data_IF_758327240413
#
_entry.id   IF_758327240413
#
_cell.length_a   1.000
_cell.length_b   1.000
_cell.length_c   1.000
_cell.angle_alpha   90.00
_cell.angle_beta   90.00
_cell.angle_gamma   90.00
#
_symmetry.space_group_name_H-M   'P 1'
#
loop_
_entity.id
_entity.type
_entity.pdbx_description
1 polymer ?
#
# COMPACT_ATOMS: atom_id res chain seq x y z
N UNK A 1 -9.73 -7.38 27.28
CA UNK A 1 -8.87 -8.62 26.79
C UNK A 1 -7.92 -8.41 25.60
N UNK A 2 -6.92 -8.42 25.97
CA UNK A 2 -6.07 -7.61 24.93
C UNK A 2 -6.24 -8.91 23.45
N UNK A 3 -5.77 -7.90 22.56
CA UNK A 3 -6.29 -8.70 20.81
C UNK A 3 -4.52 -8.91 20.72
N UNK A 4 -4.64 -10.27 20.09
CA UNK A 4 -4.10 -11.00 20.03
C UNK A 4 -3.16 -10.40 18.48
N UNK A 5 -3.69 -9.80 18.30
CA UNK A 5 -2.74 -9.22 16.66
C UNK A 5 -1.89 -7.83 16.73
N UNK A 6 -1.29 -7.26 18.35
CA UNK A 6 -0.52 -6.43 19.26
C UNK A 6 1.17 -7.18 18.78
N UNK A 7 1.53 -8.36 18.58
CA UNK A 7 2.85 -8.63 18.17
C UNK A 7 3.23 -8.51 16.91
N UNK A 8 2.47 -8.21 15.34
CA UNK A 8 3.09 -8.47 13.77
C UNK A 8 2.70 -6.61 13.35
N UNK A 9 4.13 -5.95 13.03
CA UNK A 9 4.07 -4.87 12.58
C UNK A 9 3.10 -5.09 11.10
N UNK A 10 1.80 -4.44 10.96
CA UNK A 10 1.66 -3.47 9.30
C UNK A 10 2.34 -2.92 8.76
N UNK A 11 3.21 -3.04 7.48
CA UNK A 11 3.89 -2.36 6.89
C UNK A 11 3.27 -2.00 5.80
N UNK A 12 2.91 -1.03 5.35
CA UNK A 12 2.17 -0.10 4.01
C UNK A 12 3.06 0.61 3.33
N UNK A 13 2.99 -0.03 1.77
CA UNK A 13 3.86 0.86 1.01
C UNK A 13 2.70 1.82 -0.25
N UNK A 14 2.73 2.83 0.15
CA UNK A 14 1.96 3.89 -0.52
C UNK A 14 2.75 4.88 -1.35
N UNK A 15 1.92 6.16 -2.04
CA UNK A 15 2.43 7.28 -2.42
C UNK A 15 1.75 7.29 -3.70
N UNK A 16 2.30 8.39 -4.38
CA UNK A 16 1.47 8.92 -5.65
C UNK A 16 1.52 7.70 -6.69
N UNK A 17 0.67 7.89 -7.96
CA UNK A 17 0.81 7.34 -9.28
C UNK A 17 2.02 7.54 -9.79
N UNK A 18 2.50 6.66 -10.71
CA UNK A 18 4.17 6.51 -11.03
C UNK A 18 4.94 6.68 -10.30
N UNK A 19 5.18 6.39 -8.96
CA UNK A 19 6.38 6.64 -8.05
C UNK A 19 7.16 5.66 -7.68
N UNK A 20 6.69 4.30 -8.62
CA UNK A 20 7.59 2.89 -8.69
C UNK A 20 7.20 2.07 -7.55
N UNK A 21 6.04 2.04 -6.54
CA UNK A 21 5.62 1.13 -5.71
C UNK A 21 5.28 -0.33 -6.10
N UNK A 22 5.15 -0.13 -7.30
CA UNK A 22 4.74 -2.19 -7.70
C UNK A 22 5.80 -2.98 -7.99
N UNK A 23 7.69 -2.14 -8.65
CA UNK A 23 8.22 -2.48 -8.52
C UNK A 23 9.19 -3.12 -7.64
N UNK A 24 8.93 -1.49 -6.43
CA UNK A 24 9.52 -1.63 -5.11
C UNK A 24 8.94 -2.76 -4.52
N UNK A 25 7.62 -2.83 -4.25
CA UNK A 25 6.88 -4.29 -3.76
C UNK A 25 7.43 -5.50 -4.26
N UNK A 26 7.35 -5.46 -5.75
CA UNK A 26 8.04 -6.88 -5.87
C UNK A 26 9.42 -7.00 -5.71
N UNK A 27 10.33 -6.14 -5.63
CA UNK A 27 11.61 -6.66 -5.11
C UNK A 27 11.73 -6.85 -3.99
N UNK A 28 11.05 -5.86 -2.76
CA UNK A 28 10.91 -6.41 -1.06
C UNK A 28 10.36 -8.09 -0.85
N UNK A 29 9.06 -8.33 -1.59
CA UNK A 29 8.73 -9.45 -1.66
C UNK A 29 9.96 -10.91 -1.83
N UNK A 30 10.88 -10.45 -2.94
CA UNK A 30 11.67 -11.61 -3.08
C UNK A 30 13.13 -10.95 -2.14
N UNK A 31 13.40 -9.96 -1.70
CA UNK A 31 14.77 -9.78 -1.22
C UNK A 31 14.62 -9.15 0.27
N UNK A 32 13.57 -8.43 1.00
CA UNK A 32 13.68 -7.98 1.98
C UNK A 32 14.18 -8.74 3.04
N UNK A 33 14.66 -8.36 4.11
CA UNK A 33 15.34 -8.79 5.44
C UNK A 33 14.55 -9.68 5.76
N UNK A 34 13.33 -8.76 5.82
CA UNK A 34 11.84 -9.36 6.88
C UNK A 34 11.45 -10.63 5.66
N UNK A 35 10.36 -10.87 6.44
CA UNK A 35 9.58 -11.79 5.94
C UNK A 35 8.44 -10.96 5.60
N UNK A 36 8.08 -10.58 4.39
CA UNK A 36 6.82 -9.90 4.36
C UNK A 36 5.70 -10.82 3.26
N UNK A 37 4.23 -10.79 3.76
CA UNK A 37 3.32 -11.40 2.87
C UNK A 37 2.71 -10.21 2.50
N UNK A 38 2.72 -10.37 1.20
CA UNK A 38 1.75 -8.95 0.45
C UNK A 38 -0.27 -9.55 1.18
N UNK A 39 -0.58 -8.30 1.74
CA UNK A 39 -2.21 -8.58 1.26
C UNK A 39 -2.88 -8.33 -0.13
N UNK A 40 -3.61 -9.25 -0.46
CA UNK A 40 -5.08 -9.27 -1.33
C UNK A 40 -5.75 -8.23 -0.94
N UNK A 41 -5.92 -7.15 -1.82
CA UNK A 41 -6.67 -7.02 -1.54
C UNK A 41 -8.28 -6.91 -2.07
N UNK A 42 -9.25 -6.55 -1.44
CA UNK A 42 -10.90 -7.04 -2.14
C UNK A 42 -11.39 -5.36 -2.83
N UNK A 43 -12.17 -6.09 -4.19
CA UNK A 43 -12.57 -4.77 -4.62
C UNK A 43 -14.16 -5.48 -5.47
N UNK A 44 -14.64 -4.10 -5.70
CA UNK A 44 -16.48 -4.18 -6.12
C UNK A 44 -16.20 -4.41 -7.92
N UNK A 45 -15.05 -3.88 -8.17
CA UNK A 45 -14.67 -4.18 -9.90
C UNK A 45 -14.80 -5.65 -10.05
N UNK A 46 -15.35 -5.29 -11.58
CA UNK A 46 -15.18 -6.49 -11.87
C UNK A 46 -13.87 -6.89 -12.42
N UNK A 47 -13.85 -8.16 -12.77
CA UNK A 47 -11.91 -8.87 -13.10
C UNK A 47 -12.31 -8.39 -14.24
N UNK A 48 -10.98 -8.34 -14.82
CA UNK A 48 -10.14 -8.09 -15.95
C UNK A 48 -9.68 -9.18 -16.84
N UNK A 49 -9.48 -8.92 -18.20
CA UNK A 49 -8.87 -10.11 -18.63
C UNK A 49 -7.29 -10.35 -18.06
N UNK A 50 -7.20 -11.48 -17.59
CA UNK A 50 -6.10 -11.89 -16.91
C UNK A 50 -5.22 -11.61 -15.53
N UNK A 51 -6.65 -11.17 -15.13
CA UNK A 51 -6.88 -11.08 -13.46
C UNK A 51 -7.36 -12.36 -13.18
N UNK A 52 -6.53 -13.03 -11.81
CA UNK A 52 -7.02 -14.19 -11.15
C UNK A 52 -7.89 -13.53 -9.49
N UNK A 53 -8.96 -14.27 -9.13
CA UNK A 53 -9.63 -14.16 -8.13
C UNK A 53 -8.56 -15.02 -6.95
N UNK A 54 -8.52 -14.23 -6.02
CA UNK A 54 -7.81 -14.69 -4.77
C UNK A 54 -5.90 -14.38 -4.99
N UNK A 55 -5.72 -13.89 -6.35
CA UNK A 55 -4.71 -13.54 -6.54
C UNK A 55 -4.46 -12.48 -6.53
N UNK A 56 -4.98 -11.38 -7.28
CA UNK A 56 -4.67 -10.05 -7.92
C UNK A 56 -5.56 -8.94 -6.47
N UNK A 57 -6.92 -9.65 -6.47
CA UNK A 57 -8.07 -9.37 -5.86
C UNK A 57 -8.61 -10.51 -5.74
N UNK A 58 -9.72 -10.09 -4.42
CA UNK A 58 -10.68 -10.60 -4.00
C UNK A 58 -12.00 -9.81 -4.48
N UNK A 59 -12.50 -10.13 -5.69
CA UNK A 59 -13.42 -9.80 -6.21
C UNK A 59 -14.46 -9.91 -6.17
N UNK A 60 -15.35 -9.35 -5.25
CA UNK A 60 -16.29 -9.51 -4.18
C UNK A 60 -17.58 -8.49 -4.77
N UNK A 61 -18.67 -9.10 -4.96
CA UNK A 61 -19.91 -8.37 -4.84
C UNK A 61 -20.13 -7.26 -4.17
N UNK A 62 -20.71 -6.05 -4.54
CA UNK A 62 -21.38 -5.00 -3.79
C UNK A 62 -21.83 -5.15 -2.78
N UNK A 63 -22.58 -6.51 -2.79
CA UNK A 63 -23.19 -6.95 -1.49
C UNK A 63 -22.71 -7.50 -0.69
N UNK A 64 -21.58 -8.41 -1.25
CA UNK A 64 -20.32 -9.03 -0.58
C UNK A 64 -19.99 -8.31 0.49
N UNK A 65 -19.40 -6.91 -0.32
CA UNK A 65 -18.54 -6.03 0.19
C UNK A 65 -19.25 -4.69 1.53
N UNK A 66 -20.43 -5.01 0.90
CA UNK A 66 -20.94 -4.30 2.19
C UNK A 66 -21.65 -4.70 3.32
N UNK A 67 -21.55 -6.76 3.16
CA UNK A 67 -21.68 -7.17 4.07
C UNK A 67 -20.36 -7.20 5.17
N UNK A 68 -19.55 -7.22 4.61
CA UNK A 68 -18.10 -7.22 5.13
C UNK A 68 -17.53 -6.29 5.77
N UNK A 69 -18.01 -4.63 5.42
CA UNK A 69 -18.23 -3.26 5.73
C UNK A 69 -18.52 -3.63 7.14
N UNK A 70 -20.32 -4.01 7.32
CA UNK A 70 -20.81 -4.43 8.00
C UNK A 70 -20.62 -4.92 9.05
N UNK A 71 -19.44 -6.25 8.98
CA UNK A 71 -19.63 -6.79 10.09
C UNK A 71 -18.28 -6.45 10.40
N UNK A 72 -17.41 -5.67 10.37
CA UNK A 72 -16.25 -4.80 10.59
C UNK A 72 -14.71 -5.82 10.15
N UNK A 73 -15.19 -6.55 9.13
CA UNK A 73 -14.06 -7.08 8.61
C UNK A 73 -12.85 -6.52 7.62
N UNK A 74 -13.05 -5.29 7.35
CA UNK A 74 -12.05 -4.61 6.44
C UNK A 74 -11.48 -3.87 7.52
N UNK A 75 -9.62 -3.70 7.24
CA UNK A 75 -9.15 -3.04 7.79
C UNK A 75 -9.27 -1.42 7.26
N UNK A 76 -9.33 -1.13 6.17
CA UNK A 76 -9.44 -0.33 5.54
C UNK A 76 -10.31 -0.54 4.11
N UNK A 77 -10.99 0.71 3.57
CA UNK A 77 -11.99 0.54 2.61
C UNK A 77 -12.25 2.24 1.89
N UNK A 78 -12.35 2.40 0.85
CA UNK A 78 -12.49 3.28 -0.32
C UNK A 78 -13.03 3.09 -1.17
N UNK A 79 -13.64 4.02 -1.91
CA UNK A 79 -14.47 4.74 -3.62
C UNK A 79 -13.09 4.95 -4.43
N UNK A 80 -11.77 4.17 -5.06
CA UNK A 80 -11.13 5.08 -5.78
C UNK A 80 -11.27 5.82 -6.61
N UNK A 81 -11.16 6.84 -7.05
CA UNK A 81 -11.22 7.63 -8.06
C UNK A 81 -12.47 7.89 -8.69
N UNK A 82 -13.88 7.97 -7.93
CA UNK A 82 -15.41 8.19 -7.87
C UNK A 82 -15.91 7.53 -9.35
N UNK A 83 -15.40 6.63 -9.71
CA UNK A 83 -15.90 5.31 -10.41
C UNK A 83 -16.72 4.16 -10.25
N UNK A 84 -17.20 4.75 -8.67
CA UNK A 84 -18.31 3.90 -8.12
C UNK A 84 -17.80 2.22 -7.51
N UNK A 85 -16.54 2.19 -7.91
CA UNK A 85 -16.21 0.66 -7.22
C UNK A 85 -15.26 1.07 -5.76
N UNK A 86 -15.27 -0.17 -4.97
CA UNK A 86 -14.89 0.25 -3.69
C UNK A 86 -13.54 -0.69 -3.69
N UNK A 87 -12.66 -0.64 -2.84
CA UNK A 87 -11.72 -1.19 -2.55
C UNK A 87 -11.12 -1.08 -1.63
N UNK A 88 -10.35 -2.56 -0.81
CA UNK A 88 -10.45 -2.55 0.65
C UNK A 88 -9.21 -4.16 1.35
N UNK A 89 -8.99 -3.48 2.45
CA UNK A 89 -7.77 -4.44 2.71
C UNK A 89 -8.68 -5.60 3.79
N UNK A 90 -8.52 -6.88 3.68
CA UNK A 90 -9.16 -7.69 4.61
C UNK A 90 -8.46 -8.24 5.54
N UNK A 91 -8.89 -7.74 7.02
CA UNK A 91 -8.38 -8.86 8.36
C UNK A 91 -7.74 -9.99 8.27
N UNK A 92 -8.62 -10.65 7.62
CA UNK A 92 -8.36 -12.01 7.17
C UNK A 92 -6.34 -11.77 6.53
N UNK A 93 -6.33 -10.65 5.97
CA UNK A 93 -4.94 -10.74 5.61
C UNK A 93 -4.05 -10.24 6.20
N UNK A 94 -3.87 -9.82 7.21
CA UNK A 94 -2.98 -9.46 8.52
C UNK A 94 -2.96 -11.53 9.51
N UNK A 95 -4.34 -12.03 9.60
CA UNK A 95 -4.05 -12.86 10.02
C UNK A 95 -3.46 -13.92 9.55
N UNK A 96 -3.28 -13.76 7.75
CA UNK A 96 -2.88 -15.18 6.69
C UNK A 96 -1.54 -15.29 7.54
N UNK A 97 -0.96 -13.37 6.82
CA UNK A 97 0.47 -12.84 6.79
C UNK A 97 1.15 -13.60 8.38
N UNK A 98 0.22 -13.45 9.17
CA UNK A 98 1.14 -13.65 10.75
C UNK A 98 0.97 -15.47 10.88
N UNK A 99 0.01 -16.05 10.15
CA UNK A 99 0.07 -17.39 10.16
C UNK A 99 0.96 -17.96 9.78
N UNK A 100 1.85 -17.23 8.63
CA UNK A 100 2.80 -17.03 7.34
C UNK A 100 4.09 -17.01 8.08
N UNK A 101 4.07 -16.40 9.07
CA UNK A 101 5.11 -16.18 10.13
C UNK A 101 5.89 -15.27 9.25
N UNK A 102 5.27 -13.63 8.40
CA UNK A 102 5.72 -12.52 7.94
C UNK A 102 4.92 -11.49 8.37
N UNK A 103 5.22 -10.60 7.66
CA UNK A 103 4.48 -9.14 8.38
C UNK A 103 3.30 -8.82 7.35
N UNK A 104 2.11 -8.43 7.24
CA UNK A 104 1.62 -8.25 6.53
C UNK A 104 2.38 -7.13 5.52
N UNK A 105 2.31 -7.06 3.99
CA UNK A 105 2.58 -5.73 3.99
C UNK A 105 1.37 -4.97 2.69
N UNK A 106 1.24 -3.87 2.74
CA UNK A 106 -0.03 -3.77 1.87
C UNK A 106 0.50 -2.21 1.13
N UNK A 107 0.36 -2.69 -0.12
CA UNK A 107 0.41 -1.48 -1.44
C UNK A 107 -0.98 -1.08 -1.72
N UNK A 108 -1.72 0.09 -0.94
CA UNK A 108 -2.78 0.63 -0.63
C UNK A 108 -2.41 2.41 -1.05
N UNK A 109 -3.58 2.73 -1.66
CA UNK A 109 -3.27 4.60 -1.77
C UNK A 109 -2.98 5.35 -0.49
N UNK A 110 -2.95 6.51 -0.86
CA UNK A 110 -2.67 7.50 0.07
C UNK A 110 -3.51 7.89 1.33
N UNK A 111 -4.42 7.82 0.37
CA UNK A 111 -6.35 7.68 1.50
C UNK A 111 -6.61 6.59 2.36
N UNK A 112 -6.57 5.52 1.95
CA UNK A 112 -6.23 4.18 2.36
C UNK A 112 -5.77 4.20 3.65
N UNK A 113 -3.94 4.53 3.47
CA UNK A 113 -3.14 3.94 4.46
C UNK A 113 -3.95 5.53 5.55
N UNK A 114 -3.76 6.63 5.40
CA UNK A 114 -4.03 7.55 6.30
C UNK A 114 -5.41 6.91 7.49
N UNK A 115 -6.59 6.49 6.51
CA UNK A 115 -7.72 6.12 7.21
C UNK A 115 -7.04 4.66 8.35
N UNK A 116 -5.83 3.63 8.09
CA UNK A 116 -5.57 2.85 8.40
C UNK A 116 -4.45 3.34 9.57
N UNK A 117 -4.15 4.47 9.14
CA UNK A 117 -3.05 4.52 10.13
C UNK A 117 -3.87 5.58 11.78
N UNK A 118 -5.07 6.22 11.11
CA UNK A 118 -6.00 6.43 12.31
C UNK A 118 -6.81 5.36 13.40
N UNK A 119 -6.67 3.92 12.57
CA UNK A 119 -6.98 2.81 13.46
C UNK A 119 -6.27 2.17 14.37
N UNK A 120 -5.35 1.94 13.34
CA UNK A 120 -4.32 1.45 13.52
C UNK A 120 -2.80 2.05 13.83
N UNK A 121 -2.18 3.19 14.78
CA UNK A 121 -1.24 4.04 14.72
C UNK A 121 -0.13 3.56 15.09
N UNK A 122 0.06 2.15 15.17
CA UNK A 122 1.37 1.35 15.39
C UNK A 122 1.76 0.89 13.90
N UNK A 123 0.92 1.50 12.65
CA UNK A 123 1.00 0.55 11.40
C UNK A 123 2.26 1.42 10.80
N UNK A 124 3.65 0.85 10.20
CA UNK A 124 4.82 1.51 9.86
C UNK A 124 4.45 1.92 7.98
N UNK A 125 4.33 3.43 8.10
CA UNK A 125 4.19 3.76 6.94
C UNK A 125 5.16 4.38 5.64
N UNK A 126 5.26 3.62 4.42
CA UNK A 126 6.10 4.11 3.72
C UNK A 126 5.92 4.72 2.53
N UNK A 127 5.89 6.13 2.55
CA UNK A 127 5.58 6.96 1.24
C UNK A 127 6.76 7.21 0.17
N UNK A 128 6.63 6.49 -1.17
CA UNK A 128 7.35 6.76 -1.83
C UNK A 128 6.80 7.69 -2.45
N UNK A 129 8.27 8.43 -3.13
CA UNK A 129 7.90 9.41 -4.14
C UNK A 129 9.30 9.54 -5.10
N UNK A 130 9.01 10.62 -6.12
CA UNK A 130 10.49 10.84 -7.28
C UNK A 130 11.61 11.81 -6.34
N UNK A 131 11.98 12.21 -6.88
CA UNK A 131 13.13 12.99 -6.67
C UNK A 131 12.48 14.53 -7.29
N UNK A 132 11.61 14.71 -7.98
CA UNK A 132 10.82 15.89 -8.31
C UNK A 132 9.33 15.31 -9.53
N UNK A 133 8.94 16.95 -9.27
CA UNK A 133 7.56 16.70 -10.16
C UNK A 133 7.94 15.96 -11.96
N UNK A 134 9.21 16.73 -12.17
CA UNK A 134 9.37 16.26 -13.53
C UNK A 134 9.37 15.37 -13.92
N UNK A 135 10.38 14.53 -13.02
CA UNK A 135 10.58 13.04 -12.76
C UNK A 135 8.86 12.32 -13.11
N UNK A 136 8.04 12.96 -12.59
CA UNK A 136 6.49 12.18 -12.64
C UNK A 136 6.38 12.69 -14.16
N UNK A 137 6.50 14.00 -14.40
CA UNK A 137 5.86 14.20 -15.47
C UNK A 137 6.08 13.60 -16.34
N UNK A 138 7.20 13.07 -16.78
CA UNK A 138 8.33 12.54 -17.65
C UNK A 138 7.93 10.76 -17.75
N UNK A 139 7.72 10.34 -16.37
CA UNK A 139 6.96 8.99 -16.39
C UNK A 139 5.90 8.69 -16.48
N UNK A 140 4.67 9.69 -16.32
CA UNK A 140 3.73 9.79 -17.34
C UNK A 140 3.36 9.98 -18.70
N UNK A 141 4.33 10.49 -19.49
CA UNK A 141 4.52 10.64 -20.70
C UNK A 141 4.93 9.87 -21.68
N UNK A 142 5.94 9.18 -20.50
CA UNK A 142 6.89 8.12 -21.42
C UNK A 142 5.66 6.57 -21.58
N UNK A 143 4.46 6.84 -20.71
CA UNK A 143 3.63 5.37 -21.41
C UNK A 143 2.77 5.82 -22.57
N UNK A 144 2.89 7.04 -23.01
CA UNK A 144 2.12 7.59 -24.16
C UNK A 144 0.80 7.58 -24.42
N UNK A 145 -0.39 6.93 -23.61
CA UNK A 145 -1.36 6.43 -24.14
C UNK A 145 -2.85 7.81 -23.47
N UNK A 146 -2.30 8.64 -22.93
CA UNK A 146 -3.07 9.54 -22.31
C UNK A 146 -3.12 11.04 -23.13
N UNK A 147 -4.19 11.43 -22.86
CA UNK A 147 -3.82 13.01 -23.28
C UNK A 147 -3.49 14.35 -22.86
N UNK A 148 -3.17 15.30 -22.69
CA UNK A 148 -2.44 16.30 -22.21
C UNK A 148 -3.60 16.79 -20.73
N UNK A 149 -4.97 16.86 -21.08
CA UNK A 149 -5.95 17.29 -20.33
C UNK A 149 -5.90 16.21 -18.96
N UNK A 150 -5.47 14.50 -19.60
CA UNK A 150 -5.25 13.80 -18.32
C UNK A 150 -4.05 13.59 -17.42
N UNK A 151 -3.03 13.80 -18.14
CA UNK A 151 -1.67 14.46 -17.89
C UNK A 151 -1.75 15.24 -16.85
N UNK A 152 -2.04 16.55 -17.17
CA UNK A 152 -2.33 17.43 -15.99
C UNK A 152 -3.23 16.85 -14.76
N UNK A 153 -4.45 16.59 -14.92
CA UNK A 153 -5.60 15.97 -13.72
C UNK A 153 -4.48 15.35 -13.00
N UNK A 154 -3.76 14.30 -13.44
CA UNK A 154 -2.45 13.45 -12.76
C UNK A 154 -2.02 14.19 -12.12
N UNK A 155 -1.01 14.91 -12.67
CA UNK A 155 -0.35 15.80 -12.06
C UNK A 155 -0.44 16.35 -10.70
N UNK A 156 -1.73 16.89 -10.97
CA UNK A 156 -2.51 17.71 -9.83
C UNK A 156 -2.79 16.91 -8.67
N UNK A 157 -3.29 15.72 -9.18
CA UNK A 157 -3.25 14.67 -7.79
C UNK A 157 -2.22 14.45 -7.58
N UNK A 158 -1.19 14.45 -7.97
CA UNK A 158 0.17 14.27 -7.29
C UNK A 158 0.73 14.76 -6.37
N UNK A 159 0.36 16.02 -7.12
CA UNK A 159 0.60 17.08 -5.76
C UNK A 159 -0.05 17.11 -4.83
N UNK A 160 -1.26 16.86 -4.86
CA UNK A 160 -1.60 16.65 -3.27
C UNK A 160 -2.08 15.74 -2.43
N UNK A 161 -1.59 14.55 -3.47
CA UNK A 161 -0.75 13.28 -2.51
C UNK A 161 0.57 13.83 -1.97
N UNK A 162 1.25 14.16 -2.37
CA UNK A 162 2.80 14.57 -1.81
C UNK A 162 2.30 15.80 -0.90
N UNK A 163 1.54 15.98 -0.57
CA UNK A 163 1.50 16.96 0.54
C UNK A 163 1.35 16.53 1.90
N UNK A 164 0.24 14.86 1.79
CA UNK A 164 0.31 14.04 3.02
C UNK A 164 1.70 13.17 3.03
N UNK A 165 2.43 13.35 2.53
CA UNK A 165 4.04 12.76 2.76
C UNK A 165 3.97 13.04 4.28
N UNK A 166 3.77 14.44 5.05
CA UNK A 166 4.32 14.48 6.11
C UNK A 166 3.77 13.76 7.56
N UNK A 167 2.46 12.84 6.52
CA UNK A 167 1.60 11.97 7.62
C UNK A 167 2.58 10.92 7.51
N UNK A 168 3.72 10.37 7.10
CA UNK A 168 4.23 9.46 7.00
C UNK A 168 5.63 8.96 8.01
N UNK A 169 5.63 7.63 8.80
CA UNK A 169 6.49 7.21 9.44
C UNK A 169 7.96 7.42 8.52
N UNK A 170 7.93 7.31 7.07
CA UNK A 170 9.12 7.33 6.17
C UNK A 170 8.63 7.70 4.89
N UNK A 171 9.85 8.34 4.61
CA UNK A 171 10.16 9.02 3.03
C UNK A 171 10.82 8.88 2.16
N UNK A 172 10.37 7.58 1.38
CA UNK A 172 11.53 6.94 0.23
C UNK A 172 11.64 7.99 -0.91
N UNK A 173 12.90 7.92 -1.78
CA UNK A 173 12.70 9.24 -2.89
C UNK A 173 13.67 7.76 -3.92
N UNK A 174 12.73 7.62 -4.52
CA UNK A 174 12.65 6.25 -5.72
C UNK A 174 13.37 6.87 -7.15
N UNK A 175 14.66 7.39 -7.27
CA UNK A 175 15.28 7.48 -8.64
C UNK A 175 15.90 6.41 -9.10
N UNK A 176 16.99 5.73 -7.78
CA UNK A 176 17.57 4.48 -8.16
C UNK A 176 16.71 3.36 -7.41
N UNK A 177 16.25 2.62 -8.21
CA UNK A 177 15.32 1.37 -7.30
C UNK A 177 16.12 0.56 -6.50
N UNK A 178 17.51 0.06 -6.99
CA UNK A 178 17.74 -0.53 -5.72
C UNK A 178 18.48 0.48 -4.61
N UNK A 179 18.74 1.33 -4.62
CA UNK A 179 18.66 2.22 -3.18
C UNK A 179 17.54 2.42 -2.71
N UNK A 180 16.40 2.58 -2.80
CA UNK A 180 15.23 2.73 -2.49
C UNK A 180 14.80 1.23 -1.58
N UNK A 181 15.35 0.21 -2.64
CA UNK A 181 14.90 -1.18 -1.82
C UNK A 181 15.63 -1.41 -0.58
N UNK A 182 16.70 -1.11 -0.60
CA UNK A 182 18.17 -1.27 0.04
C UNK A 182 17.52 -0.52 1.43
N UNK A 183 17.21 0.74 1.51
CA UNK A 183 16.67 1.83 2.60
C UNK A 183 15.43 1.59 3.09
N UNK A 184 14.58 0.85 2.88
CA UNK A 184 13.32 0.12 2.87
C UNK A 184 13.80 -0.82 3.68
N UNK A 185 14.93 -1.78 2.93
CA UNK A 185 15.33 -3.29 3.58
C UNK A 185 15.64 -2.92 5.50
N UNK A 186 16.79 -1.69 5.63
CA UNK A 186 17.21 -1.20 6.36
C UNK A 186 16.23 -0.67 7.29
N UNK A 187 15.15 0.06 7.41
CA UNK A 187 13.84 0.53 8.18
C UNK A 187 13.42 -0.75 8.65
N UNK A 188 13.01 -1.73 7.89
CA UNK A 188 12.66 -2.97 8.21
C UNK A 188 12.98 -3.76 9.43
N UNK A 189 14.57 -3.92 9.12
CA UNK A 189 15.33 -4.68 9.80
C UNK A 189 15.58 -4.12 11.33
N UNK A 190 15.41 -2.88 11.29
CA UNK A 190 15.80 -1.88 12.28
C UNK A 190 14.31 -2.23 12.94
N UNK A 191 13.30 -1.75 12.48
CA UNK A 191 12.05 -2.21 13.36
C UNK A 191 11.53 -4.06 14.20
N UNK A 192 12.86 -4.70 13.57
CA UNK A 192 12.39 -6.15 13.47
C UNK A 192 13.26 -6.40 14.94
N UNK A 193 14.51 -5.94 15.44
CA UNK A 193 15.40 -5.09 15.93
C UNK A 193 14.75 -4.90 17.37
N UNK A 194 13.97 -3.91 17.06
CA UNK A 194 13.27 -3.08 18.23
C UNK A 194 12.27 -3.87 19.12
N UNK A 195 11.33 -4.86 18.22
CA UNK A 195 10.59 -5.89 18.47
C UNK A 195 11.19 -6.60 19.48
N UNK A 196 12.50 -7.63 19.07
CA UNK A 196 12.83 -8.81 19.49
C UNK A 196 13.68 -8.18 20.49
N UNK A 197 13.80 -6.74 20.98
CA UNK A 197 14.37 -6.36 22.06
C UNK A 197 13.81 -5.54 23.50
N UNK A 198 12.34 -6.45 22.83
CA UNK A 198 11.02 -5.25 23.79
C UNK A 198 11.04 -4.19 24.29
N UNK A 199 11.33 -3.17 23.15
CA UNK A 199 10.97 -2.37 23.35
C UNK A 199 9.51 -1.16 22.37
N UNK A 200 9.05 -1.69 22.40
CA UNK A 200 7.80 -1.59 21.68
C UNK A 200 6.60 -2.18 22.54
#
# INVERSE_FOLDING_TARGET
MSNPQAEIPIVVLSGPTASGKTTIVKRLLQESPVKLIKAISATTRPIRNGEIDGQDYYFLTPEEFEERRKNNELLECEQVHGLGYWYGTLKSEVDRAAKEGGWPFLEIDVQGTLKLKEQFPQTMTLFVRTSSDEEYEKRIRDRGTESEEIIEKRLATIRKELELAEYYNHVIINDELDRAVNEIGTILKQREQEINAGRI
#
